data_IF_392530970962
#
_entry.id   IF_392530970962
#
_cell.length_a   1.000
_cell.length_b   1.000
_cell.length_c   1.000
_cell.angle_alpha   90.00
_cell.angle_beta   90.00
_cell.angle_gamma   90.00
#
_symmetry.space_group_name_H-M   'P 1'
#
loop_
_entity.id
_entity.type
_entity.pdbx_description
1 polymer ?
#
# COMPACT_ATOMS: atom_id res chain seq x y z
N UNK A 1 21.43 6.15 50.16
CA UNK A 1 20.81 6.34 48.86
C UNK A 1 19.56 4.96 49.31
N UNK A 2 18.27 5.27 49.82
CA UNK A 2 17.36 4.15 49.64
C UNK A 2 16.68 3.85 48.49
N UNK A 3 17.14 2.48 48.30
CA UNK A 3 16.98 1.77 47.01
C UNK A 3 15.77 2.30 46.36
N UNK A 4 14.63 2.52 46.70
CA UNK A 4 12.94 2.77 46.58
C UNK A 4 13.27 3.76 45.94
N UNK A 5 14.32 5.21 46.70
CA UNK A 5 14.51 6.32 45.83
C UNK A 5 15.76 6.23 44.10
N UNK A 6 16.55 5.28 44.28
CA UNK A 6 17.16 5.17 43.27
C UNK A 6 16.02 4.45 41.94
N UNK A 7 15.24 3.48 42.38
CA UNK A 7 13.98 2.69 41.47
C UNK A 7 13.14 3.91 41.21
N UNK A 8 13.04 4.98 42.28
CA UNK A 8 12.00 5.91 41.25
C UNK A 8 12.38 6.92 40.38
N UNK A 9 13.54 7.33 40.99
CA UNK A 9 14.05 7.97 39.44
C UNK A 9 14.36 7.73 38.16
N UNK A 10 15.07 6.21 38.25
CA UNK A 10 15.10 5.55 36.97
C UNK A 10 14.10 5.26 36.10
N UNK A 11 12.87 5.11 37.13
CA UNK A 11 11.43 5.13 36.35
C UNK A 11 11.47 6.17 35.74
N UNK A 12 11.31 7.58 36.90
CA UNK A 12 11.01 8.86 36.35
C UNK A 12 12.04 9.76 35.14
N UNK A 13 12.69 9.30 35.05
CA UNK A 13 13.96 9.66 33.92
C UNK A 13 14.16 8.55 32.51
N UNK A 14 13.59 7.44 32.50
CA UNK A 14 13.05 6.82 31.71
C UNK A 14 11.57 7.28 31.08
N UNK A 15 10.66 7.17 31.85
CA UNK A 15 9.56 8.08 31.12
C UNK A 15 9.99 9.50 30.76
N UNK A 16 10.27 10.10 31.05
CA UNK A 16 10.88 11.78 30.48
C UNK A 16 11.52 11.47 29.13
N UNK A 17 12.56 10.63 28.98
CA UNK A 17 13.05 10.22 27.71
C UNK A 17 12.11 9.93 26.75
N UNK A 18 11.43 8.87 27.26
CA UNK A 18 10.49 7.94 25.82
C UNK A 18 9.38 9.33 25.91
N UNK A 19 9.25 10.46 26.96
CA UNK A 19 8.01 11.41 26.38
C UNK A 19 8.80 12.38 25.54
N UNK A 20 10.56 12.66 25.50
CA UNK A 20 10.89 13.39 24.86
C UNK A 20 11.17 12.61 23.14
N UNK A 21 10.96 11.47 22.86
CA UNK A 21 11.65 10.65 21.71
C UNK A 21 10.19 10.58 21.35
N UNK A 22 9.05 10.19 21.73
CA UNK A 22 7.47 9.81 21.12
C UNK A 22 6.19 10.96 20.80
N UNK A 23 6.25 10.89 20.09
CA UNK A 23 5.31 12.40 19.47
C UNK A 23 4.03 11.26 18.50
N UNK A 24 2.65 11.61 19.00
CA UNK A 24 1.50 11.29 18.05
C UNK A 24 1.22 12.61 17.25
N UNK A 25 1.47 12.42 15.72
CA UNK A 25 1.58 13.20 14.57
C UNK A 25 -0.17 13.19 13.91
N UNK A 26 -0.67 14.35 13.66
CA UNK A 26 -1.58 13.94 12.77
C UNK A 26 -1.45 14.32 11.53
N UNK A 27 -1.50 13.71 10.52
CA UNK A 27 -1.37 13.97 9.30
C UNK A 27 -2.69 13.65 8.43
N UNK A 28 -3.49 14.21 7.49
CA UNK A 28 -4.65 14.21 6.81
C UNK A 28 -5.60 12.91 7.64
N UNK A 29 -5.82 13.98 8.77
CA UNK A 29 -6.79 13.33 9.56
C UNK A 29 -6.53 12.29 9.98
N UNK A 30 -5.41 11.59 10.14
CA UNK A 30 -5.14 10.36 10.59
C UNK A 30 -3.60 10.14 11.58
N UNK A 31 -3.77 9.47 12.24
CA UNK A 31 -2.51 8.91 13.33
C UNK A 31 -1.23 8.49 13.18
N UNK A 32 -0.10 9.22 12.89
CA UNK A 32 0.89 8.57 12.52
C UNK A 32 1.91 8.49 14.24
N UNK A 33 2.94 7.47 14.98
CA UNK A 33 3.65 7.50 15.79
C UNK A 33 4.66 8.33 14.84
N UNK A 34 5.43 8.88 15.39
CA UNK A 34 6.75 9.93 15.21
C UNK A 34 7.95 9.23 16.63
N UNK A 35 8.95 8.89 16.34
CA UNK A 35 10.24 8.34 17.10
C UNK A 35 11.70 8.78 16.53
N UNK A 36 11.83 10.12 17.42
CA UNK A 36 12.84 10.78 16.57
C UNK A 36 12.92 11.22 15.06
N UNK A 37 12.15 12.13 15.17
CA UNK A 37 11.72 12.28 13.91
C UNK A 37 10.91 11.58 12.52
N UNK A 38 11.28 10.30 12.75
CA UNK A 38 10.76 8.87 12.07
C UNK A 38 9.38 8.73 12.13
N UNK A 39 8.68 8.71 10.92
CA UNK A 39 6.90 8.75 11.12
C UNK A 39 6.41 6.94 10.95
N UNK A 40 5.84 6.67 11.59
CA UNK A 40 5.33 5.02 12.12
C UNK A 40 3.88 5.15 11.67
N UNK A 41 3.51 4.39 10.53
CA UNK A 41 1.59 4.03 10.55
C UNK A 41 1.92 2.22 10.95
N UNK A 42 0.97 2.77 12.39
CA UNK A 42 0.98 1.54 13.23
C UNK A 42 -0.51 0.76 12.63
N UNK A 43 -1.07 1.56 12.47
CA UNK A 43 -2.87 1.58 12.26
C UNK A 43 -2.72 0.55 10.95
N UNK A 44 -1.92 0.70 9.92
CA UNK A 44 -1.89 0.53 8.37
C UNK A 44 -0.97 -1.30 8.56
N UNK A 45 -0.30 -1.05 9.42
CA UNK A 45 0.63 -2.18 9.94
C UNK A 45 -0.07 -3.34 10.43
N UNK A 46 -1.33 -3.27 11.53
CA UNK A 46 -1.66 -4.17 12.02
C UNK A 46 -3.10 -4.99 11.10
N UNK A 47 -3.69 -3.34 10.62
CA UNK A 47 -4.37 -3.67 9.28
C UNK A 47 -4.04 -4.74 8.89
N UNK A 48 -2.85 -4.66 7.78
CA UNK A 48 -1.92 -5.72 7.24
C UNK A 48 -1.82 -7.35 7.79
N UNK A 49 -1.47 -6.99 8.78
CA UNK A 49 -0.83 -8.11 9.83
C UNK A 49 -2.17 -9.05 10.00
N UNK A 50 -3.11 -8.19 10.30
CA UNK A 50 -4.63 -8.76 10.53
C UNK A 50 -5.41 -9.50 9.08
N UNK A 51 -5.21 -8.93 8.03
CA UNK A 51 -5.49 -9.12 6.54
C UNK A 51 -4.79 -10.61 6.33
N UNK A 52 -3.48 -10.69 6.38
CA UNK A 52 -2.71 -11.37 6.33
C UNK A 52 -3.58 -13.07 6.84
N UNK A 53 -3.43 -13.00 8.13
CA UNK A 53 -4.62 -13.61 8.65
C UNK A 53 -5.89 -14.50 8.72
N UNK A 54 -6.74 -13.47 7.91
CA UNK A 54 -7.80 -13.36 7.55
C UNK A 54 -7.99 -13.64 6.20
N UNK A 55 -7.14 -13.40 5.50
CA UNK A 55 -7.63 -13.54 4.00
C UNK A 55 -8.14 -14.93 3.43
N UNK A 56 -8.90 -14.71 2.53
CA UNK A 56 -9.20 -15.92 1.79
C UNK A 56 -9.18 -16.28 0.17
N UNK A 57 -8.19 -16.33 -0.33
CA UNK A 57 -7.93 -16.34 -1.62
C UNK A 57 -8.40 -17.23 -2.51
N UNK A 58 -8.76 -18.04 -1.97
CA UNK A 58 -9.80 -19.19 -3.19
C UNK A 58 -10.59 -19.18 -4.25
N UNK A 59 -11.12 -17.86 -4.08
CA UNK A 59 -12.11 -17.26 -4.90
C UNK A 59 -11.22 -16.32 -5.91
N UNK A 60 -9.83 -16.59 -5.69
CA UNK A 60 -9.21 -15.21 -6.69
C UNK A 60 -8.22 -16.47 -7.62
N UNK A 61 -8.09 -15.91 -8.63
CA UNK A 61 -6.95 -16.43 -9.96
C UNK A 61 -5.85 -15.71 -10.06
N UNK A 62 -4.93 -15.94 -10.21
CA UNK A 62 -3.70 -15.49 -10.69
C UNK A 62 -3.04 -16.14 -11.55
N UNK A 63 -2.94 -14.62 -12.73
CA UNK A 63 -2.48 -15.35 -14.10
C UNK A 63 -1.29 -14.78 -14.36
N UNK A 64 -0.87 -16.57 -14.89
CA UNK A 64 0.81 -16.26 -15.45
C UNK A 64 1.26 -14.95 -16.65
N UNK A 65 2.43 -14.38 -16.30
CA UNK A 65 2.73 -13.37 -17.25
C UNK A 65 2.04 -13.54 -18.36
N UNK A 66 2.25 -14.92 -19.11
CA UNK A 66 2.45 -15.72 -20.49
C UNK A 66 0.69 -15.73 -21.22
N UNK A 67 -0.04 -15.58 -20.57
CA UNK A 67 -1.40 -16.11 -20.42
C UNK A 67 -2.04 -15.45 -21.69
N UNK A 68 -3.13 -15.62 -22.42
CA UNK A 68 -4.00 -14.92 -23.40
C UNK A 68 -4.22 -13.88 -22.37
N UNK A 69 -5.21 -14.07 -21.12
CA UNK A 69 -5.57 -13.09 -20.58
C UNK A 69 -4.82 -11.63 -19.82
N UNK A 70 -3.86 -12.34 -19.19
CA UNK A 70 -2.71 -11.52 -19.08
C UNK A 70 -2.14 -10.77 -20.44
N UNK A 71 -2.13 -10.98 -21.28
CA UNK A 71 -1.56 -10.25 -22.69
C UNK A 71 -3.44 -8.81 -23.42
N UNK A 72 -4.47 -9.71 -23.36
CA UNK A 72 -5.61 -8.85 -23.68
C UNK A 72 -5.66 -7.91 -22.31
N UNK A 73 -5.35 -8.12 -21.01
CA UNK A 73 -5.36 -6.86 -19.91
C UNK A 73 -4.13 -6.18 -20.33
N UNK A 74 -3.06 -6.41 -20.68
CA UNK A 74 -1.86 -5.76 -20.76
C UNK A 74 -1.98 -4.64 -22.15
N UNK A 75 -2.81 -5.10 -22.76
CA UNK A 75 -2.95 -4.34 -24.26
C UNK A 75 -4.38 -3.07 -23.89
N UNK A 76 -4.90 -3.61 -23.18
CA UNK A 76 -5.75 -2.79 -22.58
C UNK A 76 -5.31 -1.24 -21.77
N UNK A 77 -4.01 -1.38 -20.62
CA UNK A 77 -3.20 -0.71 -20.09
C UNK A 77 -2.18 0.21 -20.66
N UNK A 78 -1.85 -0.47 -21.56
CA UNK A 78 -1.02 -0.13 -22.77
C UNK A 78 -1.47 1.50 -23.31
N UNK A 79 -2.62 0.76 -23.58
CA UNK A 79 -3.48 1.97 -24.37
C UNK A 79 -4.34 2.86 -23.94
N UNK A 80 -4.28 2.56 -22.13
CA UNK A 80 -5.01 3.82 -21.50
C UNK A 80 -4.58 4.84 -21.61
N UNK A 81 -3.14 5.21 -21.66
CA UNK A 81 -3.10 6.29 -21.36
C UNK A 81 -1.22 6.14 -21.91
N UNK A 82 -1.34 6.74 -23.38
CA UNK A 82 -0.54 6.74 -24.34
C UNK A 82 0.49 8.19 -24.26
N UNK A 83 1.69 8.62 -24.23
CA UNK A 83 2.63 7.65 -24.85
C UNK A 83 3.47 6.84 -23.87
N UNK A 84 3.11 6.65 -22.03
CA UNK A 84 3.97 6.66 -21.10
C UNK A 84 4.02 4.91 -20.77
N UNK A 85 2.63 4.95 -21.06
CA UNK A 85 2.18 3.26 -20.76
C UNK A 85 2.60 2.07 -21.53
N UNK A 86 3.07 2.81 -23.30
CA UNK A 86 4.00 1.75 -23.69
C UNK A 86 4.99 0.71 -23.32
N UNK A 87 5.29 1.17 -22.47
CA UNK A 87 6.35 0.57 -22.02
C UNK A 87 5.86 -0.30 -20.37
N UNK A 88 4.66 -0.57 -20.36
CA UNK A 88 4.01 -0.91 -19.35
C UNK A 88 4.58 -2.66 -19.69
N UNK A 89 4.89 -3.07 -18.25
CA UNK A 89 5.53 -4.67 -18.42
C UNK A 89 4.78 -5.10 -16.93
N UNK A 90 4.57 -6.45 -17.03
CA UNK A 90 3.08 -7.16 -16.01
C UNK A 90 4.05 -7.63 -14.76
N UNK A 91 3.48 -6.98 -13.72
CA UNK A 91 3.95 -8.05 -12.27
C UNK A 91 3.29 -9.11 -11.89
N UNK A 92 2.19 -8.56 -11.72
CA UNK A 92 0.71 -9.53 -11.23
C UNK A 92 -0.24 -9.14 -11.94
N UNK A 93 -0.92 -10.59 -12.23
CA UNK A 93 -2.33 -10.18 -12.43
C UNK A 93 -3.38 -10.99 -11.29
N UNK A 94 -4.40 -10.54 -10.95
CA UNK A 94 -5.50 -11.23 -10.11
C UNK A 94 -6.64 -11.17 -10.58
N UNK A 95 -7.67 -12.31 -10.32
CA UNK A 95 -8.99 -12.29 -11.07
C UNK A 95 -10.08 -12.61 -10.07
N UNK A 96 -10.69 -11.97 -10.23
CA UNK A 96 -12.26 -13.09 -9.21
C UNK A 96 -13.75 -12.74 -10.24
N UNK A 97 -14.44 -13.29 -10.79
CA UNK A 97 -15.55 -13.30 -11.57
C UNK A 97 -15.38 -12.35 -12.88
N UNK A 98 -15.64 -10.87 -12.77
CA UNK A 98 -16.07 -9.94 -13.77
C UNK A 98 -14.45 -8.65 -13.75
N UNK A 99 -13.83 -9.35 -12.41
CA UNK A 99 -13.17 -8.23 -11.55
C UNK A 99 -11.52 -8.24 -11.95
N UNK A 100 -10.88 -7.36 -12.12
CA UNK A 100 -9.12 -7.74 -11.88
C UNK A 100 -8.65 -6.61 -11.58
N UNK A 101 -6.99 -6.99 -10.45
CA UNK A 101 -6.84 -6.41 -10.45
C UNK A 101 -4.91 -6.79 -10.33
N UNK A 102 -4.46 -5.49 -11.32
CA UNK A 102 -3.26 -5.71 -12.02
C UNK A 102 -2.15 -4.39 -11.81
N UNK A 103 -1.27 -5.32 -11.17
CA UNK A 103 0.38 -4.43 -10.80
C UNK A 103 0.60 -4.47 -11.79
N UNK A 104 1.24 -3.38 -12.62
CA UNK A 104 2.15 -3.08 -13.95
C UNK A 104 3.20 -2.01 -13.32
N UNK A 105 4.50 -2.39 -14.34
CA UNK A 105 5.71 -1.69 -13.90
C UNK A 105 5.82 -1.26 -15.35
N UNK A 106 6.66 0.21 -15.33
CA UNK A 106 7.21 1.30 -16.52
C UNK A 106 8.41 1.18 -16.54
N UNK A 107 8.99 1.67 -17.41
CA UNK A 107 10.17 2.17 -18.09
C UNK A 107 10.84 3.54 -17.20
N UNK A 108 9.55 4.33 -17.81
CA UNK A 108 10.00 6.04 -16.77
C UNK A 108 8.96 6.14 -15.92
N UNK A 109 7.80 5.74 -15.80
CA UNK A 109 6.40 5.75 -14.41
C UNK A 109 6.80 4.63 -13.55
N UNK A 110 6.44 5.52 -12.54
CA UNK A 110 6.23 5.01 -11.32
C UNK A 110 5.33 3.38 -11.55
N UNK A 111 5.46 2.54 -10.98
CA UNK A 111 4.73 1.27 -10.77
C UNK A 111 2.92 1.63 -10.39
N UNK A 112 2.03 1.09 -11.24
CA UNK A 112 0.68 1.37 -10.68
C UNK A 112 0.27 0.02 -10.35
N UNK A 113 -0.88 0.12 -9.81
CA UNK A 113 -2.25 -1.06 -9.33
C UNK A 113 -3.63 -0.33 -9.95
N UNK A 114 -3.59 -1.35 -11.32
CA UNK A 114 -4.68 -0.18 -11.94
C UNK A 114 -5.99 -1.81 -11.86
N UNK A 115 -6.99 -0.96 -11.28
CA UNK A 115 -8.58 -2.27 -11.19
C UNK A 115 -9.00 -2.25 -12.88
N UNK A 116 -9.55 -3.11 -12.96
CA UNK A 116 -9.83 -3.80 -14.06
C UNK A 116 -11.50 -4.13 -14.16
N UNK A 117 -12.47 -4.15 -14.86
CA UNK A 117 -13.90 -4.77 -15.39
C UNK A 117 -13.99 -5.25 -16.61
N UNK A 118 -14.10 -6.68 -16.70
CA UNK A 118 -14.89 -7.22 -17.55
C UNK A 118 -16.66 -7.41 -18.38
N UNK A 119 -16.51 -6.23 -18.94
CA UNK A 119 -17.82 -5.66 -19.42
C UNK A 119 -18.01 -6.55 -21.01
N UNK A 120 -19.07 -7.19 -21.17
CA UNK A 120 -19.16 -7.65 -22.61
C UNK A 120 -17.98 -8.51 -23.32
N UNK A 121 -17.68 -8.57 -22.66
CA UNK A 121 -16.19 -9.39 -23.20
C UNK A 121 -14.87 -8.91 -22.99
N UNK A 122 -14.86 -7.48 -23.10
CA UNK A 122 -13.63 -6.66 -22.81
C UNK A 122 -13.01 -5.61 -21.80
N UNK A 123 -12.18 -6.17 -21.50
CA UNK A 123 -11.56 -5.64 -20.20
C UNK A 123 -11.50 -4.37 -20.11
N UNK A 124 -11.65 -2.99 -19.34
CA UNK A 124 -11.83 -1.93 -18.81
C UNK A 124 -11.41 -1.62 -17.83
N UNK A 125 -10.15 -0.35 -17.77
CA UNK A 125 -9.87 0.37 -16.52
C UNK A 125 -10.62 1.05 -16.34
N UNK A 126 -10.82 0.69 -14.47
CA UNK A 126 -11.48 1.35 -13.78
C UNK A 126 -10.97 2.86 -13.35
N UNK A 127 -10.77 3.85 -14.49
CA UNK A 127 -9.90 5.37 -14.02
C UNK A 127 -9.93 5.97 -12.73
N UNK A 128 -10.97 5.63 -12.04
CA UNK A 128 -10.66 6.32 -10.71
C UNK A 128 -10.05 5.48 -9.68
N UNK A 129 -10.03 4.24 -10.14
CA UNK A 129 -9.27 2.99 -8.81
C UNK A 129 -7.89 2.72 -9.86
N UNK A 130 -7.03 3.66 -9.89
CA UNK A 130 -5.34 3.20 -10.39
C UNK A 130 -4.99 4.28 -9.18
N UNK A 131 -3.98 3.36 -8.63
CA UNK A 131 -3.11 3.97 -7.80
C UNK A 131 -1.70 3.75 -8.45
N UNK A 132 -0.72 4.97 -8.43
CA UNK A 132 0.58 4.83 -8.80
C UNK A 132 1.35 5.79 -7.64
N UNK A 133 2.42 5.58 -7.38
CA UNK A 133 3.12 6.53 -6.64
C UNK A 133 3.24 6.01 -4.75
N UNK A 134 4.40 6.84 -4.74
CA UNK A 134 4.55 6.80 -2.74
C UNK A 134 3.26 6.84 -2.26
N UNK A 135 3.09 5.80 -1.18
CA UNK A 135 2.02 5.93 -0.36
C UNK A 135 2.78 6.53 1.08
N UNK A 136 3.64 6.94 1.21
CA UNK A 136 4.97 7.42 2.46
C UNK A 136 3.79 8.50 3.04
N UNK A 137 4.05 8.75 4.42
CA UNK A 137 4.71 7.70 5.72
C UNK A 137 3.29 6.68 5.72
N UNK A 138 2.33 6.24 4.86
CA UNK A 138 1.76 5.44 5.30
C UNK A 138 2.11 4.15 4.96
N UNK A 139 1.70 3.08 5.50
CA UNK A 139 1.55 1.58 5.34
C UNK A 139 1.15 1.51 3.68
N UNK A 140 1.58 0.76 2.77
CA UNK A 140 1.22 0.91 0.87
C UNK A 140 0.24 -0.07 0.95
N UNK A 141 0.35 -1.53 1.36
CA UNK A 141 -1.00 -1.98 1.41
C UNK A 141 -2.10 -1.55 2.19
N UNK A 142 -1.99 -1.49 3.16
CA UNK A 142 -3.17 -1.01 3.86
C UNK A 142 -3.82 0.39 2.99
N UNK A 143 -2.96 1.47 2.80
CA UNK A 143 -3.20 2.39 2.75
C UNK A 143 -3.97 2.35 0.75
N UNK A 144 -3.28 1.29 0.11
CA UNK A 144 -3.53 1.10 -1.13
C UNK A 144 -4.63 0.22 -0.86
N UNK A 145 -5.02 -0.50 -0.56
CA UNK A 145 -6.34 -1.54 -0.44
C UNK A 145 -7.43 -0.32 -0.05
N UNK A 146 -7.47 -0.04 1.00
CA UNK A 146 -8.77 1.38 1.23
C UNK A 146 -9.02 2.34 0.92
N UNK A 147 -8.23 2.95 -0.52
CA UNK A 147 -7.75 3.46 -1.48
C UNK A 147 -8.89 3.08 -2.65
N UNK A 148 -8.39 1.94 -3.09
CA UNK A 148 -9.19 1.14 -4.45
C UNK A 148 -10.90 0.29 -3.86
N UNK A 149 -10.47 0.36 -2.57
CA UNK A 149 -12.02 0.18 -1.96
C UNK A 149 -12.95 1.32 -2.15
N UNK A 150 -12.38 2.34 -2.06
CA UNK A 150 -13.19 3.91 -2.19
C UNK A 150 -13.61 4.00 -3.40
N UNK A 151 -12.80 3.97 -4.31
CA UNK A 151 -12.64 4.45 -5.79
C UNK A 151 -13.70 3.04 -6.79
N UNK A 152 -13.55 1.90 -5.94
CA UNK A 152 -14.22 0.82 -6.72
C UNK A 152 -14.84 -0.06 -5.54
N UNK A 153 -16.16 0.43 -4.68
CA UNK A 153 -16.69 0.11 -4.41
C UNK A 153 -17.64 -1.42 -4.19
N UNK A 154 -17.27 -1.83 -5.35
CA UNK A 154 -17.70 -3.51 -5.99
C UNK A 154 -16.97 -4.05 -6.02
N UNK A 155 -15.78 -3.54 -6.01
CA UNK A 155 -14.46 -4.26 -6.14
C UNK A 155 -14.39 -5.92 -5.06
N UNK A 156 -14.46 -6.82 -5.27
CA UNK A 156 -14.39 -8.15 -4.43
C UNK A 156 -13.23 -8.01 -3.69
N UNK A 157 -13.88 -8.02 -2.25
CA UNK A 157 -13.28 -7.45 -1.09
C UNK A 157 -11.70 -8.88 -1.31
N UNK A 158 -12.35 -10.35 -1.52
CA UNK A 158 -10.78 -10.71 -1.98
C UNK A 158 -9.78 -10.51 -2.93
N UNK A 159 -10.28 -10.08 -4.08
CA UNK A 159 -9.07 -9.51 -4.44
C UNK A 159 -8.27 -8.61 -4.02
N UNK A 160 -8.80 -7.23 -3.13
CA UNK A 160 -8.47 -6.81 -2.61
C UNK A 160 -7.67 -7.17 -1.18
N UNK A 161 -7.88 -8.07 -0.59
CA UNK A 161 -7.45 -9.23 0.28
C UNK A 161 -6.28 -9.79 0.24
N UNK A 162 -5.68 -10.08 -1.54
CA UNK A 162 -4.95 -11.18 -2.31
C UNK A 162 -4.24 -10.61 -2.59
N UNK A 163 -4.34 -9.11 -3.26
CA UNK A 163 -3.04 -8.55 -4.30
C UNK A 163 -2.00 -8.20 -3.30
N UNK A 164 -1.05 -8.45 -3.75
CA UNK A 164 0.62 -8.11 -3.27
C UNK A 164 0.62 -6.75 -3.27
N UNK A 165 1.42 -5.78 -2.98
CA UNK A 165 1.40 -4.75 -2.72
C UNK A 165 2.21 -4.58 -1.85
N UNK A 166 4.00 -4.01 -2.38
CA UNK A 166 5.33 -4.45 -2.24
C UNK A 166 5.77 -2.78 -2.06
N UNK A 167 6.23 -2.79 -0.25
CA UNK A 167 6.40 -2.00 0.19
C UNK A 167 7.88 -1.45 -0.27
N UNK A 168 8.75 -1.84 -0.93
CA UNK A 168 9.47 -1.55 -1.87
C UNK A 168 9.65 -0.43 -3.06
N UNK A 169 8.39 -1.07 -3.89
CA UNK A 169 8.03 -0.50 -4.66
C UNK A 169 6.71 1.06 -4.46
N UNK A 170 6.10 1.04 -3.43
CA UNK A 170 5.19 2.43 -3.12
C UNK A 170 5.62 2.87 -1.78
N UNK A 171 6.72 2.53 -1.10
CA UNK A 171 7.06 2.96 0.19
C UNK A 171 6.45 1.82 1.48
N UNK A 172 6.69 2.24 2.37
CA UNK A 172 7.40 2.88 3.25
C UNK A 172 8.78 2.48 3.48
N UNK A 173 9.59 2.79 3.89
CA UNK A 173 11.46 2.37 4.18
C UNK A 173 11.04 0.61 4.52
N UNK A 174 12.43 0.22 4.61
CA UNK A 174 11.89 -1.32 4.80
C UNK A 174 11.34 -2.14 6.00
N UNK A 175 10.55 -2.71 5.21
CA UNK A 175 9.97 -3.57 6.40
C UNK A 175 8.25 -3.40 6.70
N UNK A 176 7.94 -2.16 6.06
CA UNK A 176 6.57 -1.78 5.86
C UNK A 176 6.42 -1.01 7.34
N UNK A 177 7.42 -0.71 8.45
CA UNK A 177 6.97 0.18 9.31
C UNK A 177 8.20 1.49 9.23
N UNK A 178 9.10 0.99 8.47
CA UNK A 178 10.16 2.17 8.22
C UNK A 178 9.94 3.21 8.13
N UNK A 179 10.68 4.11 8.24
CA UNK A 179 10.23 5.19 8.38
C UNK A 179 10.74 6.24 7.23
N UNK A 180 9.87 7.56 6.58
CA UNK A 180 10.10 8.43 5.54
C UNK A 180 10.78 9.43 6.76
N UNK A 181 12.46 9.79 6.59
CA UNK A 181 13.19 10.97 6.97
C UNK A 181 12.53 12.35 6.14
N UNK A 182 12.02 13.35 7.36
CA UNK A 182 10.82 14.40 7.08
C UNK A 182 11.67 14.88 5.69
N UNK A 183 10.97 14.99 4.64
CA UNK A 183 11.07 16.11 3.88
C UNK A 183 11.19 17.38 4.20
N UNK A 184 12.84 17.68 3.76
CA UNK A 184 13.18 18.68 3.96
C UNK A 184 12.31 19.60 3.84
N UNK A 185 11.69 20.51 4.71
CA UNK A 185 10.64 21.66 4.41
C UNK A 185 11.45 22.28 3.41
N UNK A 186 10.23 22.90 2.09
CA UNK A 186 10.34 23.77 1.75
C UNK A 186 8.81 24.87 1.64
N UNK A 187 9.47 26.38 2.29
CA UNK A 187 8.21 27.02 2.84
C UNK A 187 7.19 27.12 2.13
#
# INVERSE_FOLDING_TARGET
>A
MKRHVAAFVVVLTSLLVIDSHVDWVRLDGRQLLEINGQRWDLRGWTAERLRLVRRDCAPVTTWPADSPTTRAVLSVVQQHSLPDSLSARWLQLLQSGDWGVAEVDFDTLKPALVVLRLQGGHWRVQDQAVWSGSTAPWHSGDFVRRYLRQQAPDLPQALLDCISVDPARYGAGPGGLGPVPPSEGRP
#
